data_IF_257063946153
#
_entry.id   IF_257063946153
#
_cell.length_a   1.000
_cell.length_b   1.000
_cell.length_c   1.000
_cell.angle_alpha   90.00
_cell.angle_beta   90.00
_cell.angle_gamma   90.00
#
_symmetry.space_group_name_H-M   'P 1'
#
loop_
_entity.id
_entity.type
_entity.pdbx_description
1 polymer ?
#
# COMPACT_ATOMS: atom_id res chain seq x y z
N UNK A 1 67.77 -20.21 34.15
CA UNK A 1 66.31 -18.81 33.80
C UNK A 1 66.01 -19.29 32.58
N UNK A 2 64.91 -20.49 32.57
CA UNK A 2 64.23 -21.39 31.35
C UNK A 2 62.70 -21.83 31.52
N UNK A 3 62.32 -21.90 32.52
CA UNK A 3 61.57 -22.77 33.22
C UNK A 3 60.05 -21.85 33.49
N UNK A 4 59.87 -20.86 33.64
CA UNK A 4 59.07 -19.85 33.72
C UNK A 4 58.07 -19.41 32.41
N UNK A 5 59.36 -19.58 31.21
CA UNK A 5 58.36 -19.62 29.67
C UNK A 5 57.74 -20.17 29.00
N UNK A 6 58.43 -22.08 29.19
CA UNK A 6 57.55 -22.99 28.93
C UNK A 6 55.72 -23.21 29.70
N UNK A 7 55.97 -23.22 31.04
CA UNK A 7 54.32 -22.67 31.62
C UNK A 7 53.53 -21.51 31.16
N UNK A 8 54.07 -20.29 30.89
CA UNK A 8 53.04 -19.76 30.58
C UNK A 8 52.20 -19.77 28.91
N UNK A 9 53.06 -20.35 27.97
CA UNK A 9 52.87 -20.79 26.92
C UNK A 9 51.28 -22.32 26.95
N UNK A 10 51.69 -22.63 28.38
CA UNK A 10 50.59 -24.02 27.82
C UNK A 10 49.33 -23.53 28.63
N UNK A 11 49.33 -22.56 30.00
CA UNK A 11 48.35 -22.01 30.02
C UNK A 11 47.18 -20.83 29.68
N UNK A 12 48.17 -20.23 28.61
CA UNK A 12 47.20 -19.60 27.07
C UNK A 12 46.75 -20.45 26.28
N UNK A 13 47.30 -21.82 25.97
CA UNK A 13 46.44 -22.55 25.36
C UNK A 13 45.69 -23.58 25.88
N UNK A 14 45.29 -23.80 27.10
CA UNK A 14 44.54 -24.28 28.33
C UNK A 14 43.20 -23.36 28.09
N UNK A 15 43.69 -21.77 28.34
CA UNK A 15 42.27 -20.68 28.54
C UNK A 15 41.65 -20.72 27.20
N UNK A 16 42.81 -20.61 25.84
CA UNK A 16 41.89 -21.07 24.27
C UNK A 16 41.05 -21.93 24.23
N UNK A 17 41.01 -23.21 24.71
CA UNK A 17 40.15 -24.35 24.49
C UNK A 17 39.17 -23.95 25.29
N UNK A 18 39.76 -23.75 27.24
CA UNK A 18 38.32 -23.49 27.29
C UNK A 18 36.89 -22.37 26.61
N UNK A 19 37.42 -21.43 26.69
CA UNK A 19 36.85 -19.97 25.92
C UNK A 19 36.06 -20.72 24.54
N UNK A 20 37.00 -21.56 23.33
CA UNK A 20 36.83 -22.07 22.53
C UNK A 20 35.15 -23.27 22.69
N UNK A 21 35.53 -24.22 23.87
CA UNK A 21 34.48 -25.20 24.73
C UNK A 21 33.28 -24.25 24.96
N UNK A 22 32.97 -23.39 25.35
CA UNK A 22 32.50 -22.60 26.04
C UNK A 22 31.73 -21.93 25.15
N UNK A 23 32.39 -21.02 23.83
CA UNK A 23 31.30 -21.16 22.91
C UNK A 23 31.09 -22.11 21.69
N UNK A 24 31.02 -23.25 21.79
CA UNK A 24 30.27 -24.36 20.92
C UNK A 24 29.26 -25.06 21.95
N UNK A 25 29.40 -24.95 22.99
CA UNK A 25 27.94 -24.89 24.43
C UNK A 25 27.20 -24.19 24.12
N UNK A 26 27.62 -22.70 24.22
CA UNK A 26 26.28 -21.67 24.02
C UNK A 26 25.86 -21.37 22.63
N UNK A 27 26.81 -22.07 21.40
CA UNK A 27 25.68 -22.17 20.11
C UNK A 27 25.23 -23.34 20.23
N UNK A 28 25.57 -24.36 20.98
CA UNK A 28 24.59 -25.68 20.59
C UNK A 28 23.31 -25.45 21.69
N UNK A 29 23.34 -24.56 22.37
CA UNK A 29 22.31 -24.43 23.73
C UNK A 29 21.44 -23.21 23.42
N UNK A 30 21.45 -22.56 22.52
CA UNK A 30 21.05 -21.26 21.44
C UNK A 30 20.46 -22.21 19.78
N UNK A 31 21.30 -23.14 19.78
CA UNK A 31 20.82 -23.34 18.44
C UNK A 31 20.39 -24.23 18.31
N UNK A 32 19.80 -24.99 19.64
CA UNK A 32 19.12 -26.17 19.33
C UNK A 32 17.65 -25.42 19.83
N UNK A 33 17.65 -23.77 20.67
CA UNK A 33 16.21 -23.07 20.44
C UNK A 33 15.74 -23.36 19.36
N UNK A 34 14.04 -24.14 19.07
CA UNK A 34 13.78 -24.20 17.73
C UNK A 34 13.04 -22.72 17.21
N UNK A 35 13.66 -21.99 15.92
CA UNK A 35 13.08 -21.20 15.77
C UNK A 35 12.06 -21.91 15.38
N UNK A 36 10.92 -21.09 15.92
CA UNK A 36 9.86 -21.22 15.96
C UNK A 36 9.46 -20.13 14.88
N UNK A 37 9.68 -20.60 13.76
CA UNK A 37 9.03 -20.15 12.93
C UNK A 37 7.61 -19.29 12.82
N UNK A 38 7.82 -17.62 13.69
CA UNK A 38 6.81 -17.07 13.82
C UNK A 38 6.42 -16.80 12.60
N UNK A 39 5.08 -17.67 12.11
CA UNK A 39 4.80 -17.53 10.61
C UNK A 39 3.62 -16.16 11.02
N UNK A 40 4.13 -14.78 11.04
CA UNK A 40 2.93 -14.03 10.69
C UNK A 40 2.14 -13.97 9.69
N UNK A 41 1.34 -15.30 9.26
CA UNK A 41 -0.14 -15.51 9.00
C UNK A 41 -0.70 -14.52 9.85
N UNK A 42 -0.67 -13.10 9.04
CA UNK A 42 -1.72 -11.97 9.26
C UNK A 42 -3.03 -12.88 8.60
N UNK A 43 -4.16 -12.70 9.45
CA UNK A 43 -5.38 -13.02 8.79
C UNK A 43 -5.06 -12.46 7.62
N UNK A 44 -5.31 -12.93 6.41
CA UNK A 44 -5.32 -12.44 5.24
C UNK A 44 -6.96 -12.62 4.71
N UNK A 45 -7.44 -11.29 5.83
CA UNK A 45 -8.54 -10.39 5.21
C UNK A 45 -8.29 -10.69 3.60
N UNK A 46 -9.79 -11.03 2.86
CA UNK A 46 -8.99 -10.94 1.46
C UNK A 46 -9.55 -9.24 1.18
N UNK A 47 -8.30 -8.74 0.30
CA UNK A 47 -8.24 -7.74 0.18
C UNK A 47 -9.41 -7.39 -0.66
N UNK A 48 -10.75 -6.66 -0.37
CA UNK A 48 -11.42 -6.63 -0.74
C UNK A 48 -11.23 -4.86 -2.05
N UNK A 49 -10.86 -5.49 -3.11
CA UNK A 49 -10.64 -4.28 -3.75
C UNK A 49 -11.55 -3.61 -4.97
N UNK A 50 -11.54 -2.74 -4.91
CA UNK A 50 -12.46 -1.98 -6.49
C UNK A 50 -11.18 -1.32 -6.86
N UNK A 51 -11.49 -1.10 -8.18
CA UNK A 51 -10.55 -0.90 -9.26
C UNK A 51 -11.17 0.62 -9.85
N UNK A 52 -10.65 1.24 -10.24
CA UNK A 52 -10.87 2.77 -10.46
C UNK A 52 -10.35 2.94 -12.57
N UNK A 53 -10.71 3.00 -13.44
CA UNK A 53 -10.11 2.84 -14.59
C UNK A 53 -10.42 4.80 -15.06
N UNK A 54 -9.11 5.04 -15.79
CA UNK A 54 -9.97 6.27 -16.55
C UNK A 54 -9.18 6.05 -17.95
N UNK A 55 -9.46 6.77 -18.72
CA UNK A 55 -9.61 7.08 -20.17
C UNK A 55 -9.56 8.50 -20.49
N UNK A 56 -8.52 8.57 -21.27
CA UNK A 56 -8.15 9.99 -21.56
C UNK A 56 -7.36 10.21 -22.93
N UNK A 57 -8.63 10.65 -23.53
CA UNK A 57 -7.97 10.72 -25.23
C UNK A 57 -7.41 9.38 -25.89
N UNK A 58 -7.70 8.45 -25.66
CA UNK A 58 -7.15 7.38 -25.98
C UNK A 58 -6.24 6.73 -25.06
N UNK A 59 -5.85 7.60 -24.35
CA UNK A 59 -4.80 6.19 -22.95
C UNK A 59 -5.48 5.91 -22.02
N UNK A 60 -5.47 4.87 -21.85
CA UNK A 60 -6.19 3.93 -20.47
C UNK A 60 -5.29 3.94 -19.32
N UNK A 61 -5.94 3.93 -18.33
CA UNK A 61 -4.55 3.70 -17.38
C UNK A 61 -6.02 3.43 -16.11
N UNK A 62 -5.56 2.31 -14.87
CA UNK A 62 -5.96 1.19 -14.27
C UNK A 62 -5.31 1.56 -12.98
N UNK A 63 -6.06 1.61 -11.71
CA UNK A 63 -5.99 1.68 -10.23
C UNK A 63 -6.59 -0.07 -10.04
N UNK A 64 -5.94 -0.46 -8.50
CA UNK A 64 -6.62 -1.45 -8.23
C UNK A 64 -6.24 -0.87 -6.73
N UNK A 65 -7.22 -1.09 -5.65
CA UNK A 65 -7.00 -0.62 -4.40
C UNK A 65 -8.14 -1.01 -3.16
N UNK A 66 -7.63 -1.14 -2.37
CA UNK A 66 -8.42 -1.72 -0.95
C UNK A 66 -9.44 -0.78 -0.50
N UNK A 67 -11.13 -1.80 -0.87
CA UNK A 67 -12.30 -0.81 -0.08
C UNK A 67 -12.45 -1.15 1.21
N UNK A 68 -13.18 0.02 1.96
CA UNK A 68 -13.50 -0.29 3.60
C UNK A 68 -15.12 0.20 3.19
N UNK A 69 -15.98 -0.51 4.26
CA UNK A 69 -17.03 -0.49 4.91
C UNK A 69 -17.17 1.20 4.76
N UNK A 70 -18.68 1.21 3.90
CA UNK A 70 -18.89 2.67 3.55
C UNK A 70 -18.23 3.70 2.61
N UNK A 71 -17.25 3.30 2.07
CA UNK A 71 -16.40 3.82 1.44
C UNK A 71 -16.96 4.73 -0.16
N UNK A 72 -16.85 5.45 -0.53
CA UNK A 72 -17.64 6.36 -1.35
C UNK A 72 -16.42 6.29 -2.66
N UNK A 73 -17.25 7.17 -3.57
CA UNK A 73 -16.50 7.14 -5.33
C UNK A 73 -15.29 8.39 -4.87
N UNK A 74 -15.57 9.63 -4.23
CA UNK A 74 -15.24 10.38 -3.40
C UNK A 74 -13.77 10.14 -2.82
N UNK A 75 -13.74 9.06 -2.25
CA UNK A 75 -12.69 8.52 -1.14
C UNK A 75 -11.87 7.69 -1.87
N UNK A 76 -12.61 6.73 -3.13
CA UNK A 76 -11.81 6.28 -3.58
C UNK A 76 -10.80 7.02 -4.47
N UNK A 77 -11.23 8.37 -5.02
CA UNK A 77 -10.63 9.17 -5.53
C UNK A 77 -9.42 9.89 -5.21
N UNK A 78 -9.96 10.29 -3.79
CA UNK A 78 -8.41 11.00 -2.41
C UNK A 78 -7.65 9.50 -2.24
N UNK A 79 -7.85 8.18 -2.27
CA UNK A 79 -6.56 7.36 -2.16
C UNK A 79 -6.05 7.15 -3.08
N UNK A 80 -6.69 7.09 -4.70
CA UNK A 80 -5.94 7.43 -5.66
C UNK A 80 -4.91 8.25 -5.87
N UNK A 81 -5.70 9.41 -5.61
CA UNK A 81 -4.46 10.38 -5.53
C UNK A 81 -3.34 10.34 -4.85
N UNK A 82 -3.76 10.06 -3.12
CA UNK A 82 -2.67 9.71 -2.45
C UNK A 82 -1.39 8.99 -2.74
N UNK A 83 -2.15 7.84 -3.46
CA UNK A 83 -1.11 6.88 -4.13
C UNK A 83 -0.16 7.53 -5.38
N UNK A 84 -0.29 8.36 -5.56
CA UNK A 84 0.71 9.89 -6.67
C UNK A 84 0.21 9.11 -7.74
N UNK A 85 -0.37 9.02 -8.41
CA UNK A 85 -0.68 8.70 -10.10
C UNK A 85 -1.92 9.42 -10.68
N UNK A 86 -2.46 10.12 -9.51
CA UNK A 86 -3.78 10.69 -10.07
C UNK A 86 -3.77 12.24 -9.60
N UNK A 87 -4.28 13.31 -9.82
CA UNK A 87 -4.57 14.89 -9.46
C UNK A 87 -6.02 14.72 -9.65
N UNK A 88 -6.68 15.71 -8.65
CA UNK A 88 -7.67 16.21 -9.21
C UNK A 88 -8.14 17.07 -8.44
N UNK A 89 -8.77 18.39 -8.44
CA UNK A 89 -8.98 19.27 -7.84
C UNK A 89 -10.88 19.50 -7.98
N UNK A 90 -11.21 20.03 -6.46
CA UNK A 90 -13.14 19.93 -5.82
C UNK A 90 -13.56 21.45 -5.43
N UNK A 91 -14.59 21.06 -5.35
CA UNK A 91 -15.01 22.57 -5.19
C UNK A 91 -16.62 21.88 -4.00
N UNK A 92 -17.33 22.79 -3.00
CA UNK A 92 -18.40 22.57 -2.75
C UNK A 92 -19.19 23.10 -3.64
N UNK A 93 -20.43 22.54 -3.74
CA UNK A 93 -21.38 23.20 -3.96
C UNK A 93 -22.34 24.20 -3.01
N UNK A 94 -23.48 24.80 -3.33
CA UNK A 94 -24.19 25.42 -2.35
C UNK A 94 -25.29 24.17 -1.89
N UNK A 95 -25.33 23.52 -2.22
CA UNK A 95 -26.11 22.59 -1.53
C UNK A 95 -25.18 21.05 -0.45
N UNK A 96 -23.81 21.90 -0.28
CA UNK A 96 -23.29 20.52 0.01
C UNK A 96 -22.21 19.71 -0.72
N UNK A 97 -22.44 19.34 -2.11
CA UNK A 97 -22.26 18.01 -2.71
C UNK A 97 -20.68 18.59 -3.06
N UNK A 98 -19.98 17.70 -3.56
CA UNK A 98 -18.52 17.39 -4.23
C UNK A 98 -19.09 17.90 -5.10
N UNK A 99 -18.43 19.16 -5.85
CA UNK A 99 -18.30 19.07 -8.10
C UNK A 99 -16.85 18.83 -8.24
N UNK A 100 -16.40 18.10 -9.26
CA UNK A 100 -15.48 18.18 -9.74
C UNK A 100 -14.68 19.08 -10.70
N UNK A 101 -13.71 20.39 -9.99
CA UNK A 101 -13.38 21.07 -10.44
C UNK A 101 -12.20 20.65 -11.92
N UNK A 102 -11.48 19.77 -11.75
CA UNK A 102 -10.60 19.27 -12.68
C UNK A 102 -10.03 17.83 -11.89
N UNK A 103 -9.55 17.15 -13.21
CA UNK A 103 -9.08 15.93 -13.36
C UNK A 103 -7.92 15.74 -14.22
N UNK A 104 -6.63 14.91 -13.50
CA UNK A 104 -5.30 15.00 -14.35
C UNK A 104 -5.05 16.01 -15.32
N UNK A 105 -5.02 17.04 -14.80
CA UNK A 105 -5.23 18.78 -15.70
C UNK A 105 -6.38 18.94 -16.96
N UNK A 106 -7.06 18.21 -16.80
CA UNK A 106 -8.66 18.73 -17.69
C UNK A 106 -9.14 19.44 -16.83
N UNK A 107 -9.95 20.45 -17.18
CA UNK A 107 -10.92 21.64 -16.29
C UNK A 107 -12.26 21.06 -17.05
N UNK A 108 -13.19 20.87 -15.93
CA UNK A 108 -14.34 20.76 -15.79
C UNK A 108 -15.28 21.71 -17.10
N UNK A 109 -15.18 22.90 -16.47
CA UNK A 109 -15.83 24.49 -16.60
C UNK A 109 -15.08 25.01 -17.93
N UNK A 110 -13.52 24.50 -18.30
CA UNK A 110 -13.51 25.04 -19.80
C UNK A 110 -13.18 23.89 -20.88
N UNK A 111 -13.95 23.14 -21.10
CA UNK A 111 -14.17 22.01 -21.83
C UNK A 111 -15.61 22.14 -22.74
N UNK A 112 -16.01 22.40 -23.69
CA UNK A 112 -16.94 21.65 -24.17
C UNK A 112 -17.52 20.58 -24.00
N UNK A 113 -16.69 19.17 -23.75
CA UNK A 113 -16.61 17.66 -23.33
C UNK A 113 -16.91 18.23 -21.80
N UNK A 114 -18.05 17.37 -20.92
CA UNK A 114 -17.84 17.18 -19.59
C UNK A 114 -17.38 15.70 -19.32
N UNK A 115 -16.97 15.91 -17.90
CA UNK A 115 -15.65 14.60 -17.10
C UNK A 115 -17.42 13.80 -17.22
N UNK A 116 -16.99 12.24 -18.26
CA UNK A 116 -18.18 11.11 -17.67
C UNK A 116 -17.96 10.19 -16.15
N UNK A 117 -18.02 10.19 -15.52
CA UNK A 117 -18.10 8.97 -14.61
C UNK A 117 -19.67 7.79 -14.77
N UNK A 118 -18.65 6.53 -14.22
CA UNK A 118 -19.32 5.48 -14.63
C UNK A 118 -19.07 4.63 -13.20
N UNK A 119 -20.13 3.78 -12.72
CA UNK A 119 -19.61 2.65 -11.65
C UNK A 119 -20.71 1.47 -12.36
N UNK A 120 -19.95 0.33 -12.70
CA UNK A 120 -19.92 -0.81 -12.83
C UNK A 120 -20.68 -0.35 -14.11
N UNK A 121 -20.29 0.35 -15.14
CA UNK A 121 -20.88 0.80 -16.34
C UNK A 121 -22.32 1.23 -16.08
N UNK A 122 -22.27 1.82 -15.37
CA UNK A 122 -23.73 2.68 -15.07
C UNK A 122 -23.65 3.90 -14.94
N UNK A 123 -23.80 5.30 -15.77
CA UNK A 123 -23.52 6.56 -15.63
C UNK A 123 -24.01 6.93 -14.36
N UNK A 124 -23.08 8.09 -13.62
CA UNK A 124 -23.18 8.71 -12.16
C UNK A 124 -23.03 10.15 -12.85
N UNK A 125 -23.66 10.53 -12.23
CA UNK A 125 -23.70 12.61 -11.64
C UNK A 125 -22.60 12.78 -11.21
N UNK A 126 -21.88 13.68 -11.30
CA UNK A 126 -19.88 14.10 -10.84
C UNK A 126 -20.90 14.60 -9.22
N UNK A 127 -21.85 15.30 -9.11
CA UNK A 127 -22.73 15.84 -7.63
C UNK A 127 -22.91 14.73 -6.45
N UNK A 128 -22.93 13.21 -7.27
CA UNK A 128 -22.89 12.41 -6.48
C UNK A 128 -21.28 11.85 -6.40
N UNK A 129 -20.90 12.17 -5.98
CA UNK A 129 -19.44 11.13 -6.32
C UNK A 129 -19.46 11.15 -4.40
N UNK A 130 -19.66 11.71 -3.78
CA UNK A 130 -19.44 11.69 -2.14
C UNK A 130 -20.69 10.89 -1.51
N UNK A 131 -21.60 10.63 -2.25
CA UNK A 131 -22.82 10.05 -1.66
C UNK A 131 -22.58 8.48 -1.82
N UNK A 132 -22.24 8.49 -3.49
CA UNK A 132 -21.82 6.86 -4.00
C UNK A 132 -21.23 6.22 -3.09
N UNK A 133 -22.11 5.08 -2.64
CA UNK A 133 -20.72 3.72 -1.79
C UNK A 133 -20.37 3.07 -3.07
N UNK A 134 -19.20 2.53 -2.67
CA UNK A 134 -18.05 1.58 -3.51
C UNK A 134 -18.16 0.19 -2.63
N UNK A 135 -18.25 -0.56 -3.46
CA UNK A 135 -17.93 -1.91 -2.48
C UNK A 135 -16.94 -3.24 -3.29
N UNK A 136 -16.11 -3.91 -2.49
CA UNK A 136 -15.34 -5.05 -3.39
C UNK A 136 -15.68 -5.20 -4.50
N UNK A 137 -14.86 -5.47 -5.81
CA UNK A 137 -15.20 -5.86 -6.73
C UNK A 137 -15.89 -4.95 -8.06
N UNK A 138 -16.38 -3.31 -7.52
CA UNK A 138 -16.90 -2.15 -8.11
C UNK A 138 -15.65 -1.79 -9.16
N UNK A 139 -16.03 -1.69 -10.26
CA UNK A 139 -15.36 -0.52 -11.56
C UNK A 139 -15.89 0.88 -11.36
N UNK A 140 -15.00 1.97 -11.10
CA UNK A 140 -15.21 3.13 -11.42
C UNK A 140 -14.98 3.34 -12.54
N UNK A 141 -15.38 4.30 -13.75
CA UNK A 141 -14.82 4.19 -14.91
C UNK A 141 -14.79 5.97 -15.18
N UNK A 142 -13.80 6.48 -15.35
CA UNK A 142 -14.09 8.20 -16.07
C UNK A 142 -13.21 8.04 -17.15
N UNK A 143 -14.78 8.82 -18.15
CA UNK A 143 -14.05 9.58 -19.38
C UNK A 143 -13.67 10.80 -19.31
N UNK A 144 -13.02 11.22 -20.01
CA UNK A 144 -12.07 12.41 -20.36
C UNK A 144 -12.52 12.58 -21.73
N UNK A 145 -12.92 13.25 -22.45
CA UNK A 145 -12.95 13.73 -23.94
C UNK A 145 -12.29 15.37 -24.09
N UNK A 146 -11.30 15.58 -25.28
CA UNK A 146 -11.19 16.53 -25.99
C UNK A 146 -11.78 16.80 -26.85
#
# INVERSE_FOLDING_TARGET
MSTLIFSYKKQIRFGLLIVLAVLVVLGVIFGRGKLSRIDFSKPTTPITTARLEIDINDSKRAFEGGVSDGMTIFEALQASSLAGNLSFAYDFSDSGNIMLKSFDGYEADKTEKPIKLYLNSTPIKTEKINSTPIKAGDTIFIKLER
#
